data_IF_845944927161
#
_entry.id   IF_845944927161
#
_cell.length_a   1.000
_cell.length_b   1.000
_cell.length_c   1.000
_cell.angle_alpha   90.00
_cell.angle_beta   90.00
_cell.angle_gamma   90.00
#
_symmetry.space_group_name_H-M   'P 1'
#
loop_
_entity.id
_entity.type
_entity.pdbx_description
1 polymer ?
#
# COMPACT_ATOMS: atom_id res chain seq x y z
N UNK A 1 -15.08 9.88 -18.93
CA UNK A 1 -15.63 9.16 -18.07
C UNK A 1 -14.22 7.72 -17.79
N UNK A 2 -13.92 7.78 -16.34
CA UNK A 2 -13.17 7.07 -15.96
C UNK A 2 -13.19 6.32 -14.41
N UNK A 3 -12.61 5.24 -13.84
CA UNK A 3 -12.49 4.36 -12.86
C UNK A 3 -11.50 5.22 -12.10
N UNK A 4 -12.13 5.09 -10.70
CA UNK A 4 -11.25 5.84 -9.38
C UNK A 4 -10.95 4.77 -8.25
N UNK A 5 -9.99 3.76 -7.65
CA UNK A 5 -9.86 2.96 -6.79
C UNK A 5 -9.21 3.47 -5.82
N UNK A 6 -9.39 2.60 -4.86
CA UNK A 6 -8.83 3.70 -2.83
C UNK A 6 -8.59 2.14 -2.39
N UNK A 7 -7.33 2.05 -1.50
CA UNK A 7 -7.21 1.02 -0.50
C UNK A 7 -7.65 1.16 0.34
N UNK A 8 -8.65 0.68 1.28
CA UNK A 8 -8.73 1.06 2.96
C UNK A 8 -7.75 0.91 3.96
N UNK A 9 -7.39 -0.43 3.37
CA UNK A 9 -5.90 -0.42 5.12
C UNK A 9 -5.19 0.12 4.52
N UNK A 10 -4.61 1.06 3.42
CA UNK A 10 -3.54 2.07 3.38
C UNK A 10 -3.88 3.23 2.91
N UNK A 11 -4.64 4.11 3.74
CA UNK A 11 -4.83 5.57 3.76
C UNK A 11 -3.62 6.22 2.75
N UNK A 12 -3.92 6.70 1.62
CA UNK A 12 -3.37 7.91 0.54
C UNK A 12 -2.81 6.77 -0.97
N UNK A 13 -3.20 5.32 -0.58
CA UNK A 13 -3.18 4.12 -1.64
C UNK A 13 -4.10 4.63 -2.82
N UNK A 14 -4.05 5.22 -4.02
CA UNK A 14 -5.22 5.43 -5.04
C UNK A 14 -4.65 5.51 -6.44
N UNK A 15 -5.70 4.65 -6.97
CA UNK A 15 -5.17 4.77 -8.64
C UNK A 15 -6.38 4.90 -9.55
N UNK A 16 -6.36 5.72 -10.81
CA UNK A 16 -7.41 6.03 -12.05
C UNK A 16 -7.00 4.94 -13.15
N UNK A 17 -7.80 4.50 -14.18
CA UNK A 17 -7.67 4.17 -15.37
C UNK A 17 -8.84 4.33 -16.39
N UNK A 18 -9.15 4.44 -17.55
CA UNK A 18 -10.15 4.53 -18.68
C UNK A 18 -11.28 3.33 -18.02
N UNK A 19 -10.96 2.00 -17.62
CA UNK A 19 -12.38 0.76 -16.87
C UNK A 19 -11.42 0.37 -15.73
N UNK A 20 -12.62 -0.21 -15.20
CA UNK A 20 -12.50 -0.99 -13.93
C UNK A 20 -10.91 -1.83 -13.64
N UNK A 21 -11.08 -2.27 -14.41
CA UNK A 21 -10.36 -3.47 -14.76
C UNK A 21 -8.60 -2.90 -14.66
N UNK A 22 -8.48 -1.38 -15.40
CA UNK A 22 -7.19 -0.93 -15.51
C UNK A 22 -6.87 -0.16 -14.27
N UNK A 23 -7.81 0.54 -14.07
CA UNK A 23 -7.85 1.03 -12.49
C UNK A 23 -7.02 0.10 -11.28
N UNK A 24 -8.00 -1.36 -11.33
CA UNK A 24 -7.93 -1.81 -10.40
C UNK A 24 -6.20 -3.38 -10.71
N UNK A 25 -5.71 -3.10 -12.03
CA UNK A 25 -4.18 -3.91 -12.23
C UNK A 25 -3.43 -2.59 -11.68
N UNK A 26 -3.80 -0.78 -11.83
CA UNK A 26 -2.86 -0.01 -11.59
C UNK A 26 -2.67 0.18 -10.26
N UNK A 27 -3.88 -0.15 -9.40
CA UNK A 27 -3.96 -0.13 -7.74
C UNK A 27 -2.82 -1.50 -7.38
N UNK A 28 -3.00 -2.43 -8.04
CA UNK A 28 -2.57 -3.71 -7.48
C UNK A 28 -0.96 -3.62 -7.96
N UNK A 29 -0.62 -3.11 -8.80
CA UNK A 29 0.98 -2.78 -9.12
C UNK A 29 1.02 -1.70 -7.70
N UNK A 30 0.62 -0.77 -7.54
CA UNK A 30 1.38 0.27 -6.65
C UNK A 30 1.48 -0.65 -5.26
N UNK A 31 0.49 -1.28 -4.57
CA UNK A 31 0.19 -2.45 -3.57
C UNK A 31 1.63 -3.28 -3.90
N UNK A 32 2.00 -3.53 -4.73
CA UNK A 32 3.18 -5.17 -4.94
C UNK A 32 4.66 -3.66 -4.49
N UNK A 33 4.48 -2.73 -4.97
CA UNK A 33 5.79 -1.66 -5.13
C UNK A 33 6.04 -1.43 -3.64
N UNK A 34 4.94 -0.59 -3.02
CA UNK A 34 5.05 -0.63 -1.77
C UNK A 34 5.43 -1.52 -0.40
N UNK A 35 4.58 -2.65 -0.81
CA UNK A 35 5.01 -4.08 0.01
C UNK A 35 6.33 -4.25 -0.17
N UNK A 36 6.96 -4.41 -1.46
CA UNK A 36 8.56 -4.74 -1.85
C UNK A 36 9.38 -3.55 -1.02
N UNK A 37 9.03 -2.18 -0.66
CA UNK A 37 10.26 -0.94 0.04
C UNK A 37 9.33 -1.31 1.02
N UNK A 38 8.20 -1.54 1.62
CA UNK A 38 8.46 -1.90 3.23
C UNK A 38 8.87 -3.13 3.92
N UNK A 39 9.28 -4.05 2.90
CA UNK A 39 9.85 -4.99 3.21
C UNK A 39 11.25 -5.06 3.47
N UNK A 40 11.92 -4.47 2.63
CA UNK A 40 13.55 -3.46 2.66
C UNK A 40 13.23 -2.65 4.09
N UNK A 41 12.34 -1.64 3.75
CA UNK A 41 12.83 -1.25 5.26
C UNK A 41 12.62 -1.97 6.50
N UNK A 42 11.69 -2.82 6.89
CA UNK A 42 11.40 -3.06 7.56
C UNK A 42 12.48 -4.14 8.61
N UNK A 43 13.36 -5.34 7.08
CA UNK A 43 14.89 -5.56 7.21
C UNK A 43 15.72 -5.14 7.80
N UNK A 44 15.72 -3.98 7.48
CA UNK A 44 17.13 -2.79 8.03
C UNK A 44 16.54 -1.87 9.03
N UNK A 45 15.26 -1.94 10.00
CA UNK A 45 14.95 -1.56 10.96
C UNK A 45 15.24 -2.12 12.50
N UNK A 46 15.92 -1.42 13.27
CA UNK A 46 16.34 -1.69 14.61
C UNK A 46 14.85 -1.84 15.45
N UNK A 47 14.16 -3.09 15.36
CA UNK A 47 13.28 -3.39 16.69
C UNK A 47 13.92 -3.12 17.88
N UNK A 48 12.69 -2.41 19.02
CA UNK A 48 12.92 -2.33 20.13
C UNK A 48 11.66 -3.11 20.74
N UNK A 49 11.74 -3.73 21.77
CA UNK A 49 10.21 -4.05 22.82
C UNK A 49 10.51 -3.52 23.71
N UNK A 50 9.44 -2.44 24.29
CA UNK A 50 9.03 -1.87 25.59
C UNK A 50 7.74 -2.33 26.23
N UNK A 51 7.91 -2.89 27.17
CA UNK A 51 6.41 -2.86 28.14
C UNK A 51 5.86 -1.97 28.60
N UNK A 52 4.62 -1.66 28.50
CA UNK A 52 4.04 -0.58 28.61
C UNK A 52 2.70 -0.98 29.76
N UNK A 53 2.94 -0.78 31.21
CA UNK A 53 2.02 -0.74 31.99
C UNK A 53 0.86 0.07 32.12
N UNK A 54 -0.24 -0.70 31.85
CA UNK A 54 -1.71 0.38 31.68
C UNK A 54 -1.82 0.50 32.98
#
# INVERSE_FOLDING_TARGET
EGYSVTVPGMPGCCSQGATEAEALENIADAIREYLEVAAELAAEAEAREVEVAV
#
